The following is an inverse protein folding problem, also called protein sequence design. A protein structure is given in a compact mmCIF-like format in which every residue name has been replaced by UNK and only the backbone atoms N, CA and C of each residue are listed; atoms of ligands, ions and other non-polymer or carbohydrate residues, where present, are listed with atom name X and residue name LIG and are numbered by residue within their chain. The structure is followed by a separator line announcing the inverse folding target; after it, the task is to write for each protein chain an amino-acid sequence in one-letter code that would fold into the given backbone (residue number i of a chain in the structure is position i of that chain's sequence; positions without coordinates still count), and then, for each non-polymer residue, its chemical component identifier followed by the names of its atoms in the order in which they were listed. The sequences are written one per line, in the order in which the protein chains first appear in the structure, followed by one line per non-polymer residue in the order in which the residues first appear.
data_IF_217447603485
#
_entry.id   IF_217447603485
#
_cell.length_a   1.000
_cell.length_b   1.000
_cell.length_c   1.000
_cell.angle_alpha   90.00
_cell.angle_beta   90.00
_cell.angle_gamma   90.00
#
_symmetry.space_group_name_H-M   'P 1'
#
loop_
_entity.id
_entity.type
_entity.pdbx_description
1 polymer ?
#
# COMPACT_ATOMS: atom_id res chain seq x y z
N UNK A 1 19.11 2.95 -19.36
CA UNK A 1 18.84 4.90 -19.67
C UNK A 1 19.14 5.16 -17.97
N UNK A 2 18.58 4.71 -17.29
CA UNK A 2 18.99 5.09 -15.85
C UNK A 2 19.98 4.25 -14.67
N UNK A 3 20.81 3.36 -15.19
CA UNK A 3 21.56 2.77 -14.61
C UNK A 3 20.83 1.72 -13.35
N UNK A 4 19.48 1.48 -13.24
CA UNK A 4 19.04 0.63 -12.50
C UNK A 4 19.30 -1.00 -12.29
N UNK A 5 19.23 -1.76 -11.28
CA UNK A 5 19.04 -3.10 -11.29
C UNK A 5 17.86 -3.81 -11.67
N UNK A 6 17.86 -4.65 -12.72
CA UNK A 6 17.06 -4.71 -13.09
C UNK A 6 16.59 -6.46 -12.90
N UNK A 7 15.40 -7.48 -12.48
CA UNK A 7 15.69 -8.30 -11.54
C UNK A 7 14.50 -9.05 -12.85
N UNK A 8 14.28 -10.06 -12.89
CA UNK A 8 12.84 -10.59 -13.38
C UNK A 8 12.90 -12.05 -12.89
N UNK A 9 11.69 -12.03 -12.03
CA UNK A 9 11.22 -13.41 -11.25
C UNK A 9 10.99 -14.60 -12.66
N UNK A 10 11.81 -15.34 -12.76
CA UNK A 10 11.05 -16.29 -13.88
C UNK A 10 10.21 -17.97 -13.22
N UNK A 11 10.82 -17.82 -12.00
CA UNK A 11 10.24 -19.30 -11.59
C UNK A 11 9.22 -18.92 -10.19
N UNK A 12 8.33 -19.75 -10.40
CA UNK A 12 7.43 -19.80 -9.13
C UNK A 12 8.18 -20.29 -7.38
N UNK A 13 8.31 -19.24 -7.06
CA UNK A 13 8.88 -19.49 -5.87
C UNK A 13 7.92 -19.84 -4.47
N UNK A 14 6.94 -20.01 -4.85
CA UNK A 14 5.61 -20.49 -3.65
C UNK A 14 4.65 -21.04 -4.83
N UNK A 15 4.46 -22.33 -4.22
CA UNK A 15 3.31 -23.13 -5.18
C UNK A 15 1.79 -23.81 -4.08
N UNK A 16 2.07 -23.57 -2.88
CA UNK A 16 1.04 -24.69 -1.76
C UNK A 16 0.71 -23.62 -1.23
N UNK A 17 0.19 -22.37 -1.41
CA UNK A 17 -0.48 -21.28 -0.34
C UNK A 17 -1.73 -21.85 -1.18
N UNK A 18 -2.69 -21.40 -0.39
CA UNK A 18 -4.33 -21.15 -0.29
C UNK A 18 -4.45 -20.22 -1.74
N UNK A 19 -5.10 -20.62 -2.39
CA UNK A 19 -5.58 -19.63 -3.65
C UNK A 19 -7.06 -19.84 -3.71
N UNK A 20 -7.74 -18.52 -4.07
CA UNK A 20 -9.33 -18.36 -4.62
C UNK A 20 -9.47 -19.63 -5.66
N UNK A 21 -9.82 -20.86 -5.62
CA UNK A 21 -9.95 -21.41 -6.81
C UNK A 21 -11.26 -20.77 -7.31
N UNK A 22 -12.01 -20.65 -6.93
CA UNK A 22 -13.34 -19.76 -8.03
C UNK A 22 -13.15 -18.70 -8.12
N UNK A 23 -12.14 -18.34 -8.59
CA UNK A 23 -11.56 -16.96 -9.68
C UNK A 23 -11.05 -17.20 -10.84
N UNK A 24 -10.83 -18.80 -10.87
CA UNK A 24 -9.91 -19.54 -12.03
C UNK A 24 -8.50 -18.68 -12.46
N UNK A 25 -8.14 -17.68 -12.10
CA UNK A 25 -6.64 -16.98 -12.14
C UNK A 25 -5.75 -17.56 -12.58
N UNK A 26 -4.79 -17.75 -13.15
CA UNK A 26 -3.69 -18.33 -13.12
C UNK A 26 -2.90 -18.08 -11.55
N UNK A 27 -2.39 -19.34 -11.15
CA UNK A 27 -1.79 -19.63 -9.62
C UNK A 27 -0.53 -18.66 -9.91
N UNK A 28 0.20 -18.82 -9.07
CA UNK A 28 1.72 -17.86 -8.38
C UNK A 28 1.93 -16.52 -8.21
N UNK A 29 0.73 -15.98 -7.52
CA UNK A 29 0.50 -14.51 -7.12
C UNK A 29 1.31 -14.33 -6.16
N UNK A 30 1.54 -15.04 -5.28
CA UNK A 30 2.13 -15.25 -4.05
C UNK A 30 3.92 -15.06 -4.04
N UNK A 31 4.38 -15.64 -5.72
CA UNK A 31 5.40 -15.33 -5.83
C UNK A 31 6.35 -13.69 -5.55
N UNK A 32 5.68 -13.21 -6.03
CA UNK A 32 5.88 -11.71 -6.12
C UNK A 32 6.04 -11.18 -4.56
N UNK A 33 5.77 -11.71 -3.49
CA UNK A 33 5.57 -10.97 -2.45
C UNK A 33 6.97 -11.95 -1.70
N UNK A 34 7.54 -13.12 -2.23
CA UNK A 34 8.22 -14.00 -1.68
C UNK A 34 9.84 -13.62 -2.21
N UNK A 35 9.52 -13.69 -3.83
CA UNK A 35 10.98 -12.90 -4.07
C UNK A 35 11.01 -11.33 -4.02
N UNK A 36 10.38 -10.87 -3.55
CA UNK A 36 10.64 -8.98 -3.08
C UNK A 36 11.15 -8.90 -2.04
N UNK A 37 10.67 -10.65 -1.14
CA UNK A 37 11.19 -10.90 0.35
C UNK A 37 12.59 -11.15 0.45
N UNK A 38 12.94 -11.65 -0.80
CA UNK A 38 14.25 -12.59 -0.50
C UNK A 38 15.45 -11.18 -0.83
N UNK A 39 14.61 -10.56 -1.84
CA UNK A 39 15.56 -9.41 -1.98
C UNK A 39 16.19 -8.54 -1.05
N UNK A 40 14.95 -8.22 -0.31
CA UNK A 40 15.34 -6.96 0.32
C UNK A 40 15.99 -7.75 1.71
N UNK A 41 15.57 -8.52 2.32
CA UNK A 41 16.56 -9.26 3.00
C UNK A 41 18.03 -9.55 2.69
N UNK A 42 18.24 -9.81 1.15
CA UNK A 42 19.64 -9.86 0.92
C UNK A 42 20.36 -8.59 0.83
N UNK A 43 19.38 -7.49 0.42
CA UNK A 43 20.29 -6.19 0.61
C UNK A 43 20.33 -5.39 1.64
N UNK A 44 19.48 -5.95 2.85
CA UNK A 44 19.61 -5.98 4.31
C UNK A 44 20.47 -5.99 5.27
N UNK A 45 21.23 -7.23 4.64
CA UNK A 45 22.69 -8.23 4.46
C UNK A 45 23.87 -7.22 4.47
N UNK A 46 23.79 -6.73 3.40
CA UNK A 46 24.84 -5.14 3.15
C UNK A 46 24.97 -4.17 3.82
N UNK A 47 26.12 -3.71 3.51
CA UNK A 47 26.29 -1.87 4.14
C UNK A 47 25.20 -1.36 4.09
N UNK A 48 24.72 -0.13 4.30
CA UNK A 48 24.01 0.82 4.20
C UNK A 48 24.25 1.30 3.21
N UNK A 49 25.40 1.99 2.89
CA UNK A 49 26.55 2.50 1.60
C UNK A 49 26.74 1.62 0.40
N UNK A 50 26.13 0.29 0.43
CA UNK A 50 25.84 -0.43 -0.56
C UNK A 50 24.86 -1.43 -1.07
N UNK A 51 23.86 -1.32 -0.11
CA UNK A 51 22.51 -1.26 -0.24
C UNK A 51 21.57 -0.83 -1.36
N UNK A 52 20.77 -1.30 -2.21
CA UNK A 52 19.61 -0.90 -2.66
C UNK A 52 18.55 0.33 -1.51
N UNK A 53 18.19 0.92 -1.98
CA UNK A 53 17.32 2.06 -1.21
C UNK A 53 15.92 2.07 -1.48
N UNK A 54 15.81 1.40 -2.46
CA UNK A 54 14.15 1.36 -3.10
C UNK A 54 14.28 0.00 -4.19
N UNK A 55 13.16 -0.72 -4.32
CA UNK A 55 13.05 -1.98 -5.38
C UNK A 55 11.34 -1.31 -5.78
N UNK A 56 11.56 -1.06 -6.98
CA UNK A 56 9.68 -1.03 -7.91
C UNK A 56 9.70 -2.41 -8.39
N UNK A 57 8.60 -2.63 -8.05
CA UNK A 57 7.72 -3.39 -8.57
C UNK A 57 6.94 -3.29 -9.84
N UNK A 58 6.87 -3.91 -11.05
CA UNK A 58 5.97 -3.97 -11.78
C UNK A 58 5.45 -5.13 -12.50
N UNK A 59 4.45 -5.73 -12.37
CA UNK A 59 3.72 -6.73 -12.93
C UNK A 59 3.97 -7.06 -14.54
N UNK A 60 3.68 -8.07 -15.05
CA UNK A 60 4.51 -8.81 -16.12
C UNK A 60 3.85 -8.12 -17.42
N UNK A 61 2.87 -7.40 -17.04
CA UNK A 61 1.38 -6.93 -18.01
C UNK A 61 1.33 -5.44 -17.41
N UNK A 62 2.39 -4.82 -17.69
CA UNK A 62 2.81 -3.45 -17.92
C UNK A 62 3.89 -3.17 -19.18
N UNK A 63 3.61 -2.01 -19.55
CA UNK A 63 4.71 -1.07 -20.86
C UNK A 63 4.94 -0.05 -20.28
N UNK A 64 6.55 0.56 -20.32
CA UNK A 64 6.79 1.44 -19.99
C UNK A 64 7.18 2.18 -21.36
N UNK A 65 6.25 3.67 -21.28
CA UNK A 65 5.57 4.48 -22.18
C UNK A 65 6.50 6.30 -22.35
N UNK A 66 7.07 6.34 -21.45
CA UNK A 66 7.46 6.78 -21.06
C UNK A 66 9.45 6.94 -20.50
N UNK A 67 10.21 6.09 -21.36
CA UNK A 67 11.38 5.84 -20.16
C UNK A 67 12.13 7.26 -19.89
N UNK A 68 11.86 8.63 -20.42
CA UNK A 68 12.65 9.57 -19.80
C UNK A 68 12.22 10.04 -18.31
N UNK A 69 11.04 9.13 -17.79
CA UNK A 69 10.88 9.89 -16.70
C UNK A 69 12.07 8.75 -15.42
N UNK A 70 12.37 9.30 -14.91
CA UNK A 70 13.59 8.73 -13.92
C UNK A 70 12.97 8.06 -12.54
N UNK A 71 12.67 7.15 -12.01
CA UNK A 71 11.98 6.59 -11.03
C UNK A 71 11.90 7.73 -9.46
N UNK A 72 13.16 8.17 -9.39
CA UNK A 72 13.48 8.84 -8.23
C UNK A 72 12.48 10.73 -7.85
N UNK A 73 12.04 10.42 -9.12
CA UNK A 73 10.69 11.46 -9.06
C UNK A 73 9.99 11.24 -8.31
N UNK A 74 9.40 10.09 -8.22
CA UNK A 74 8.26 9.57 -7.25
C UNK A 74 8.78 9.48 -6.06
N UNK A 75 9.36 9.40 -5.49
CA UNK A 75 10.29 8.83 -4.04
C UNK A 75 10.13 10.65 -3.09
N UNK A 76 9.74 9.99 -1.82
CA UNK A 76 9.63 11.23 -1.02
C UNK A 76 11.30 11.90 -0.83
N UNK A 77 11.36 13.04 -0.48
CA UNK A 77 12.63 13.60 -0.77
C UNK A 77 13.41 13.03 0.77
N UNK A 78 14.42 12.92 0.67
CA UNK A 78 15.42 12.26 2.00
C UNK A 78 15.54 13.85 2.63
N UNK A 79 15.27 14.58 2.64
CA UNK A 79 15.74 15.78 3.49
C UNK A 79 14.50 16.08 4.38
N UNK A 80 13.41 15.40 4.02
CA UNK A 80 12.27 15.49 4.73
C UNK A 80 12.40 14.55 6.28
N UNK A 81 12.30 14.80 7.56
CA UNK A 81 12.08 13.48 8.68
C UNK A 81 11.23 13.17 8.80
N UNK A 82 10.11 13.86 8.63
CA UNK A 82 8.32 13.27 8.73
C UNK A 82 8.14 12.13 7.39
N UNK A 83 8.79 12.29 6.29
CA UNK A 83 8.68 11.06 5.19
C UNK A 83 9.90 9.86 5.34
N UNK A 84 10.53 10.21 6.37
CA UNK A 84 11.64 8.83 6.99
C UNK A 84 11.53 7.69 7.05
N UNK A 85 9.90 7.60 7.70
CA UNK A 85 8.89 6.72 7.66
C UNK A 85 8.34 5.96 7.10
N UNK A 86 8.29 6.35 5.25
CA UNK A 86 7.30 6.10 4.43
C UNK A 86 8.56 5.00 3.97
N UNK A 87 7.83 3.76 4.01
CA UNK A 87 8.22 2.76 3.18
C UNK A 87 7.79 1.80 2.03
N UNK A 88 6.63 1.97 1.56
CA UNK A 88 6.12 1.92 0.70
C UNK A 88 5.12 3.03 -0.62
N UNK A 89 5.53 3.09 -1.43
CA UNK A 89 4.13 3.65 -2.13
C UNK A 89 3.40 3.24 -3.27
N UNK A 90 2.20 2.80 -3.12
CA UNK A 90 1.46 1.93 -3.71
C UNK A 90 -0.33 2.64 -4.60
N UNK A 91 -0.32 2.42 -5.30
CA UNK A 91 -1.33 3.24 -6.47
C UNK A 91 -2.55 2.50 -5.69
N UNK A 92 -3.51 3.97 -6.13
CA UNK A 92 -5.23 3.07 -6.02
C UNK A 92 -6.01 3.80 -6.48
N UNK A 93 -7.56 3.08 -6.83
CA UNK A 93 -8.42 3.97 -7.63
C UNK A 93 -9.50 3.09 -7.16
N UNK A 94 -10.23 3.47 -7.77
CA UNK A 94 -11.95 3.41 -7.34
C UNK A 94 -12.39 1.94 -6.84
N UNK A 95 -11.34 0.59 -7.31
CA UNK A 95 -11.63 -0.49 -6.78
C UNK A 95 -10.53 -1.14 -5.52
N UNK A 96 -9.86 0.03 -4.93
CA UNK A 96 -9.04 0.22 -3.86
C UNK A 96 -7.35 0.14 -3.92
N UNK A 97 -6.49 -0.44 -3.13
CA UNK A 97 -4.99 -0.30 -3.57
C UNK A 97 -5.06 -1.48 -5.04
N UNK A 98 -3.82 -0.85 -5.56
CA UNK A 98 -3.21 -2.03 -6.92
C UNK A 98 -2.22 -2.78 -6.66
N UNK A 99 -1.76 -3.50 -6.45
CA UNK A 99 -0.57 -4.16 -6.31
C UNK A 99 0.31 -4.32 -7.46
N UNK A 100 -0.36 -4.36 -8.65
CA UNK A 100 0.73 -4.60 -9.88
C UNK A 100 1.92 -3.72 -10.22
N UNK A 101 1.94 -2.16 -9.76
CA UNK A 101 3.09 -1.64 -9.77
C UNK A 101 3.17 -1.04 -8.14
N UNK A 102 4.08 -0.84 -7.61
CA UNK A 102 4.21 -0.30 -6.57
C UNK A 102 5.87 -0.01 -6.27
N UNK A 103 6.21 0.83 -4.72
CA UNK A 103 7.91 1.13 -4.55
C UNK A 103 8.02 0.80 -3.29
N UNK A 104 8.68 -0.17 -2.66
CA UNK A 104 9.20 -0.75 -1.47
C UNK A 104 10.82 0.15 -1.13
N UNK A 105 10.67 -0.02 0.13
CA UNK A 105 12.12 0.60 0.47
C UNK A 105 12.72 -0.57 1.12
N UNK A 106 14.05 -0.45 0.95
CA UNK A 106 14.74 -1.60 1.85
C UNK A 106 15.09 -1.23 3.58
N UNK A 107 14.04 -1.75 3.85
CA UNK A 107 13.65 -1.90 5.38
C UNK A 107 13.51 -2.49 6.00
N UNK A 108 13.73 -3.27 7.10
CA UNK A 108 13.11 -4.23 8.21
C UNK A 108 11.47 -4.28 8.33
N UNK A 109 10.86 -2.53 7.96
CA UNK A 109 9.38 -2.62 8.04
C UNK A 109 8.82 -3.48 6.68
N UNK A 110 9.60 -3.35 5.94
CA UNK A 110 9.04 -3.77 4.65
C UNK A 110 9.55 -5.42 4.59
N UNK A 111 10.34 -5.86 5.25
CA UNK A 111 10.34 -7.41 5.49
C UNK A 111 9.17 -7.96 6.26
N UNK A 112 8.76 -7.20 7.58
CA UNK A 112 7.96 -7.50 8.30
C UNK A 112 6.39 -7.48 7.90
N UNK A 113 6.27 -6.50 6.53
CA UNK A 113 4.97 -6.56 5.91
C UNK A 113 4.85 -7.59 4.69
N UNK A 114 5.95 -7.75 4.09
CA UNK A 114 5.90 -9.04 3.22
C UNK A 114 6.05 -10.60 3.66
N UNK A 115 6.64 -10.75 4.86
CA UNK A 115 5.84 -11.63 5.75
C UNK A 115 4.75 -11.73 5.78
N UNK A 116 4.27 -10.74 6.41
CA UNK A 116 2.55 -10.85 6.68
C UNK A 116 1.80 -11.42 5.58
N UNK A 117 2.20 -10.49 4.16
CA UNK A 117 1.21 -10.89 2.84
C UNK A 117 1.69 -12.26 2.70
N UNK A 118 2.47 -12.96 2.88
CA UNK A 118 3.20 -14.13 2.29
C UNK A 118 2.40 -15.27 3.32
N UNK A 119 2.00 -14.95 4.92
CA UNK A 119 1.79 -15.64 6.06
C UNK A 119 0.14 -15.36 5.64
N UNK A 120 -0.46 -14.15 5.16
CA UNK A 120 -1.96 -14.22 4.28
C UNK A 120 -2.75 -15.09 4.32
N UNK A 121 -2.40 -16.18 3.52
CA UNK A 121 -2.92 -17.56 2.95
C UNK A 121 -3.44 -18.29 4.15
N UNK A 122 -2.47 -18.71 4.76
CA UNK A 122 -2.40 -19.30 6.22
C UNK A 122 -3.73 -18.78 7.28
N UNK A 123 -3.23 -17.92 7.57
CA UNK A 123 -3.71 -17.25 8.97
C UNK A 123 -5.39 -16.45 8.54
N UNK A 124 -5.48 -16.07 7.05
CA UNK A 124 -6.89 -15.65 7.12
C UNK A 124 -7.26 -16.17 6.16
N UNK A 125 -6.69 -17.74 6.10
CA UNK A 125 -7.79 -18.66 5.00
C UNK A 125 -8.92 -18.56 4.76
N UNK A 126 -9.91 -18.22 6.35
CA UNK A 126 -11.40 -17.81 5.79
C UNK A 126 -11.64 -16.46 5.35
N UNK A 127 -10.88 -15.64 4.92
CA UNK A 127 -10.81 -14.51 4.28
C UNK A 127 -10.12 -14.68 2.57
N UNK A 128 -8.99 -15.81 2.14
CA UNK A 128 -8.27 -15.71 1.12
C UNK A 128 -9.68 -16.46 0.10
N UNK A 129 -10.60 -17.52 1.06
CA UNK A 129 -11.27 -17.92 0.02
C UNK A 129 -12.91 -17.01 -1.22
N UNK A 130 -12.74 -16.10 -0.55
CA UNK A 130 -13.67 -14.70 -0.58
C UNK A 130 -13.21 -13.67 -1.15
N UNK A 131 -11.90 -13.56 -0.90
CA UNK A 131 -11.36 -12.14 -1.26
C UNK A 131 -11.05 -11.94 -2.78
N UNK A 132 -11.66 -11.17 -3.38
CA UNK A 132 -11.66 -10.47 -5.00
C UNK A 132 -10.35 -11.02 -5.31
N UNK A 133 -8.89 -10.27 -4.93
CA UNK A 133 -7.85 -10.70 -5.38
C UNK A 133 -7.11 -11.06 -4.35
N UNK A 134 -5.86 -11.80 -4.61
CA UNK A 134 -5.04 -12.29 -4.34
C UNK A 134 -4.15 -11.47 -2.85
N UNK A 135 -2.67 -11.91 -3.13
CA UNK A 135 -1.64 -10.67 -2.63
C UNK A 135 -2.30 -9.84 -2.29
N UNK A 136 -2.78 -8.36 -3.38
CA UNK A 136 -3.48 -7.37 -3.30
C UNK A 136 -4.64 -7.48 -2.37
N UNK A 137 -5.38 -7.98 -2.11
CA UNK A 137 -6.28 -8.24 -1.34
C UNK A 137 -5.69 -8.19 0.30
N UNK A 138 -4.79 -8.97 0.51
CA UNK A 138 -3.70 -8.96 1.92
C UNK A 138 -3.11 -7.97 1.96
N UNK A 139 -2.45 -6.76 1.24
CA UNK A 139 -2.41 -6.19 0.89
C UNK A 139 -2.79 -4.69 1.53
N UNK A 140 -4.21 -4.67 0.96
CA UNK A 140 -5.15 -3.87 1.00
C UNK A 140 -5.64 -4.07 2.97
N UNK A 141 -5.52 -5.30 3.79
CA UNK A 141 -6.11 -5.76 4.43
C UNK A 141 -5.08 -5.48 5.83
N UNK A 142 -3.80 -5.62 5.17
CA UNK A 142 -2.59 -5.56 6.23
C UNK A 142 -2.10 -3.79 6.21
N UNK A 143 -2.72 -3.03 5.26
CA UNK A 143 -2.50 -1.79 5.30
C UNK A 143 -3.51 -0.95 5.46
N UNK A 144 -4.85 -1.55 5.45
CA UNK A 144 -5.85 -0.21 6.38
C UNK A 144 -6.99 -0.88 7.04
N UNK A 145 -6.89 -2.07 7.49
CA UNK A 145 -7.73 -2.99 8.06
C UNK A 145 -7.32 -2.56 9.88
N UNK A 146 -8.36 -1.72 10.54
CA UNK A 146 -7.36 -2.08 12.23
C UNK A 146 -7.62 -2.80 12.65
N UNK A 147 -7.89 -4.17 12.16
CA UNK A 147 -7.52 -5.50 12.99
C UNK A 147 -6.21 -6.05 12.28
N UNK A 148 -5.59 -5.09 11.33
CA UNK A 148 -3.88 -5.61 10.83
C UNK A 148 -3.10 -6.22 12.05
N UNK A 149 -2.25 -6.95 12.02
CA UNK A 149 -1.06 -6.98 13.23
C UNK A 149 -0.03 -5.79 12.63
N UNK A 150 -0.06 -5.81 11.75
CA UNK A 150 0.81 -4.14 11.53
C UNK A 150 0.34 -2.52 12.11
N UNK A 151 -0.94 -2.90 12.45
CA UNK A 151 -1.50 -1.37 13.01
C UNK A 151 -1.31 -1.64 14.36
N UNK A 152 -0.34 -1.69 14.58
CA UNK A 152 0.69 -1.76 16.31
C UNK A 152 1.12 -0.67 16.80
N UNK A 153 1.11 0.35 15.89
CA UNK A 153 1.51 1.81 16.56
C UNK A 153 0.27 2.72 16.27
N UNK A 154 0.53 3.93 17.34
CA UNK A 154 -1.17 4.75 17.20
C UNK A 154 -1.46 5.20 15.94
N UNK A 155 -0.75 5.44 15.13
CA UNK A 155 -1.30 5.95 13.93
C UNK A 155 -1.74 4.72 13.10
N UNK A 156 -1.68 3.40 13.65
CA UNK A 156 -2.55 2.60 12.55
C UNK A 156 -0.91 2.09 11.41
N UNK A 157 -0.10 1.98 11.54
CA UNK A 157 0.76 1.82 10.56
C UNK A 157 0.84 3.17 9.13
N UNK A 158 -0.41 4.12 9.45
CA UNK A 158 -0.17 4.38 8.22
C UNK A 158 0.92 5.48 7.76
N UNK A 159 1.85 6.13 8.58
CA UNK A 159 2.90 6.28 8.88
C UNK A 159 3.80 5.55 7.65
N UNK A 160 3.88 4.18 7.52
CA UNK A 160 4.49 3.50 6.86
C UNK A 160 4.63 3.45 5.38
N UNK A 161 3.23 4.18 4.99
CA UNK A 161 3.13 3.90 3.20
C UNK A 161 2.55 5.18 3.14
N UNK A 162 2.20 5.43 1.35
CA UNK A 162 1.73 6.44 0.98
C UNK A 162 0.39 6.15 0.26
N UNK A 163 -0.48 6.17 -0.04
CA UNK A 163 -1.27 6.32 -1.32
C UNK A 163 -1.12 7.21 -2.43
N UNK A 164 -0.41 6.86 -3.42
CA UNK A 164 0.20 7.42 -4.77
C UNK A 164 -0.61 7.64 -5.76
N UNK A 165 -0.54 8.48 -6.85
CA UNK A 165 -1.56 8.84 -7.97
C UNK A 165 -1.20 7.28 -9.00
N UNK A 166 -2.53 6.70 -9.28
CA UNK A 166 -1.94 5.53 -10.56
C UNK A 166 -0.98 6.03 -11.71
N UNK A 167 -1.64 7.28 -11.90
CA UNK A 167 -0.57 7.80 -13.00
C UNK A 167 0.96 8.14 -13.00
N UNK A 168 1.36 7.71 -12.31
CA UNK A 168 2.58 8.02 -11.53
C UNK A 168 3.44 6.89 -12.34
N UNK A 169 2.93 5.63 -11.76
CA UNK A 169 3.76 4.30 -12.26
C UNK A 169 2.84 2.89 -12.44
N UNK A 170 1.46 3.76 -12.69
CA UNK A 170 0.74 2.54 -12.71
C UNK A 170 -1.13 2.66 -13.23
N UNK A 171 -0.42 3.07 -13.86
CA UNK A 171 -2.12 3.75 -14.60
C UNK A 171 -2.73 2.93 -15.81
N UNK A 172 -3.67 2.80 -15.51
CA UNK A 172 -4.17 1.84 -16.70
C UNK A 172 -4.93 2.30 -17.79
N UNK A 173 -5.17 1.57 -19.31
CA UNK A 173 -5.34 2.12 -20.26
C UNK A 173 -6.58 2.66 -20.36
N UNK A 174 -6.86 4.38 -21.41
CA UNK A 174 -7.98 5.48 -21.41
C UNK A 174 -9.13 4.38 -21.87
N UNK A 175 -9.65 2.87 -22.36
CA UNK A 175 -10.48 1.84 -22.79
C UNK A 175 -10.71 0.70 -21.77
N UNK A 176 -10.24 0.70 -20.62
CA UNK A 176 -9.90 -0.51 -19.84
C UNK A 176 -10.89 0.15 -18.80
N UNK A 177 -12.35 0.24 -19.35
CA UNK A 177 -13.33 0.15 -18.47
C UNK A 177 -14.03 -0.81 -18.06
N UNK A 178 -14.36 -0.97 -16.73
CA UNK A 178 -15.70 -1.81 -16.43
C UNK A 178 -16.88 -1.48 -17.42
N UNK A 179 -17.89 -2.33 -18.34
CA UNK A 179 -18.99 -1.61 -18.84
C UNK A 179 -20.02 -1.12 -17.79
N UNK A 180 -20.20 -0.16 -17.82
CA UNK A 180 -21.12 0.55 -16.32
C UNK A 180 -22.77 -0.49 -16.94
N UNK A 181 -22.96 -1.04 -17.95
CA UNK A 181 -24.30 -1.79 -18.16
C UNK A 181 -24.34 -3.20 -17.59
N UNK A 182 -22.79 -3.63 -16.78
CA UNK A 182 -23.04 -4.65 -16.29
C UNK A 182 -22.55 -6.20 -17.04
N UNK A 183 -21.69 -5.98 -18.42
CA UNK A 183 -21.78 -7.03 -19.08
C UNK A 183 -20.15 -7.34 -18.88
N UNK A 184 -19.85 -6.85 -17.83
CA UNK A 184 -18.46 -7.46 -17.55
C UNK A 184 -17.31 -6.13 -17.69
N UNK A 185 -15.90 -6.95 -18.06
CA UNK A 185 -14.39 -6.03 -18.23
C UNK A 185 -14.26 -5.98 -19.78
N UNK A 186 -14.53 -5.06 -20.43
CA UNK A 186 -14.29 -5.17 -21.97
C UNK A 186 -13.03 -4.93 -21.89
N UNK A 187 -12.22 -5.61 -21.41
CA UNK A 187 -10.87 -6.10 -21.27
C UNK A 187 -10.77 -7.70 -21.43
N UNK A 188 -12.40 -8.38 -21.62
CA UNK A 188 -12.46 -10.02 -21.38
C UNK A 188 -12.34 -10.17 -23.05
N UNK A 189 -12.52 -9.37 -23.81
CA UNK A 189 -12.53 -9.97 -24.92
C UNK A 189 -10.70 -8.84 -26.26
N UNK A 190 -10.73 -9.74 -27.24
CA UNK A 190 -9.81 -8.95 -27.81
C UNK A 190 -9.47 -7.36 -28.32
N UNK A 191 -9.03 -7.06 -28.27
CA UNK A 191 -8.85 -5.47 -29.04
C UNK A 191 -9.25 -5.26 -30.19
N UNK A 192 -10.00 -4.35 -30.43
CA UNK A 192 -10.14 -4.24 -31.93
C UNK A 192 -9.46 -2.87 -32.82
N UNK A 193 -9.27 -2.11 -33.54
CA UNK A 193 -8.49 -0.96 -34.15
C UNK A 193 -8.74 -0.10 -33.09
N UNK A 194 -10.27 -0.07 -33.21
CA UNK A 194 -11.23 1.09 -32.92
C UNK A 194 -10.93 1.11 -31.55
N UNK A 195 -10.78 0.39 -30.66
CA UNK A 195 -10.70 0.29 -29.56
C UNK A 195 -9.33 0.82 -28.75
N UNK A 196 -8.34 0.85 -29.38
CA UNK A 196 -7.10 1.22 -29.40
C UNK A 196 -7.16 3.21 -28.99
N UNK A 197 -6.85 3.48 -27.59
CA UNK A 197 -6.74 5.02 -27.53
C UNK A 197 -6.27 5.57 -28.77
N UNK A 198 -6.71 6.95 -29.03
CA UNK A 198 -6.54 7.81 -30.57
C UNK A 198 -5.68 8.77 -29.39
N UNK A 199 -4.74 8.40 -28.13
CA UNK A 199 -4.34 9.99 -27.36
C UNK A 199 -5.39 10.19 -26.45
N UNK A 200 -5.22 11.26 -25.77
CA UNK A 200 -5.62 11.82 -24.50
C UNK A 200 -7.37 12.60 -24.29
N UNK A 201 -7.97 12.32 -25.95
CA UNK A 201 -8.54 12.96 -26.30
C UNK A 201 -9.97 12.62 -26.67
N UNK A 202 -9.70 11.25 -27.15
CA UNK A 202 -10.98 10.54 -27.84
C UNK A 202 -11.00 9.49 -26.85
N UNK A 203 -12.26 9.27 -25.95
CA UNK A 203 -12.99 8.07 -25.45
C UNK A 203 -13.70 7.22 -26.14
N UNK A 204 -13.64 6.09 -25.77
CA UNK A 204 -14.58 5.19 -26.13
C UNK A 204 -15.70 5.17 -25.07
N UNK A 205 -16.75 5.43 -25.42
CA UNK A 205 -17.98 5.37 -24.48
C UNK A 205 -18.11 4.29 -23.71
N UNK A 206 -17.91 3.82 -22.43
CA UNK A 206 -17.67 3.12 -21.51
C UNK A 206 -18.81 3.04 -20.67
N UNK A 207 -20.01 4.08 -20.94
CA UNK A 207 -21.20 4.44 -19.81
C UNK A 207 -20.97 5.21 -19.08
N UNK A 208 -19.50 5.79 -18.40
CA UNK A 208 -19.43 6.42 -17.52
C UNK A 208 -19.40 8.36 -18.11
N UNK A 209 -20.11 8.47 -19.66
CA UNK A 209 -20.61 9.57 -19.97
C UNK A 209 -19.06 10.39 -20.43
N UNK A 210 -18.25 9.64 -21.30
CA UNK A 210 -16.99 10.23 -21.83
C UNK A 210 -16.22 11.44 -21.38
N UNK A 211 -16.17 10.85 -19.57
CA UNK A 211 -15.06 11.75 -19.14
C UNK A 211 -13.56 10.34 -18.49
N UNK A 212 -12.57 10.90 -19.16
CA UNK A 212 -11.05 10.21 -18.79
C UNK A 212 -11.26 10.27 -17.30
N UNK A 213 -11.01 9.10 -16.42
CA UNK A 213 -10.64 9.14 -15.10
C UNK A 213 -9.42 9.06 -14.67
N UNK A 214 -8.65 10.07 -13.57
CA UNK A 214 -8.05 10.31 -12.85
C UNK A 214 -6.66 9.16 -12.84
N UNK A 215 -6.88 8.28 -12.84
CA UNK A 215 -6.14 6.65 -12.95
C UNK A 215 -5.57 6.54 -14.71
N UNK A 216 -6.64 6.88 -15.39
CA UNK A 216 -5.83 6.57 -16.96
C UNK A 216 -4.80 7.16 -17.17
N UNK A 217 -4.22 6.30 -18.03
CA UNK A 217 -2.98 6.82 -18.74
C UNK A 217 -2.64 8.27 -19.40
N UNK A 218 -2.21 9.01 -19.74
CA UNK A 218 -2.15 10.22 -20.48
C UNK A 218 -0.89 10.11 -21.51
N UNK A 219 -0.25 11.04 -22.15
CA UNK A 219 0.82 11.25 -22.89
C UNK A 219 1.73 11.70 -21.78
N UNK A 220 2.76 11.33 -22.08
CA UNK A 220 4.21 11.60 -21.16
C UNK A 220 4.14 10.72 -19.86
N UNK A 221 2.93 9.84 -19.68
CA UNK A 221 3.16 9.30 -17.84
C UNK A 221 3.86 8.15 -18.42
N UNK A 222 4.42 7.48 -17.52
CA UNK A 222 5.62 6.73 -17.02
C UNK A 222 5.54 5.02 -18.11
N UNK A 223 4.12 4.55 -17.03
CA UNK A 223 3.80 3.16 -17.64
C UNK A 223 2.34 3.24 -17.41
N UNK A 224 1.89 2.23 -18.52
CA UNK A 224 0.21 1.86 -18.17
C UNK A 224 0.38 0.28 -18.37
N UNK A 225 -0.63 0.22 -16.97
CA UNK A 225 -0.52 -1.26 -16.62
C UNK A 225 -1.90 -2.27 -17.32
N UNK A 226 -1.85 -2.89 -17.90
CA UNK A 226 -2.96 -4.14 -18.45
C UNK A 226 -3.60 -5.12 -17.81
N UNK A 227 -3.91 -4.90 -16.49
CA UNK A 227 -5.14 -5.77 -15.03
C UNK A 227 -5.78 -6.13 -15.59
N UNK A 228 -5.92 -7.27 -15.25
CA UNK A 228 -7.17 -8.47 -15.57
C UNK A 228 -6.95 -9.13 -17.10
N UNK A 229 -6.31 -9.09 -17.92
CA UNK A 229 -6.03 -10.05 -19.18
C UNK A 229 -5.34 -10.70 -18.78
N UNK A 230 -5.89 -12.02 -18.96
CA UNK A 230 -5.38 -13.08 -19.00
C UNK A 230 -5.91 -14.43 -19.96
N UNK A 231 -7.18 -14.40 -20.64
CA UNK A 231 -7.86 -15.56 -21.12
C UNK A 231 -7.37 -15.43 -22.99
N UNK A 232 -7.13 -16.78 -23.43
CA UNK A 232 -7.41 -16.19 -24.87
C UNK A 232 -6.30 -15.60 -25.84
N UNK A 233 -5.54 -15.18 -25.34
CA UNK A 233 -4.34 -14.04 -26.21
C UNK A 233 -5.29 -12.55 -26.78
N UNK A 234 -6.13 -12.30 -25.42
CA UNK A 234 -6.28 -11.30 -25.03
C UNK A 234 -5.49 -10.39 -25.01
N UNK A 235 -4.38 -10.44 -23.71
CA UNK A 235 -3.36 -9.65 -23.56
C UNK A 235 -2.87 -9.16 -24.49
N UNK A 236 -1.73 -10.28 -24.89
CA UNK A 236 -0.97 -9.64 -26.62
C UNK A 236 -2.22 -8.71 -27.42
N UNK A 237 -3.77 -9.04 -27.66
CA UNK A 237 -4.16 -8.13 -28.41
C UNK A 237 -4.05 -6.93 -27.91
N UNK A 238 -3.77 -6.41 -26.50
CA UNK A 238 -4.10 -4.83 -25.80
C UNK A 238 -2.85 -4.64 -25.86
N UNK A 239 -1.54 -5.56 -25.55
CA UNK A 239 -0.47 -4.88 -25.01
C UNK A 239 0.34 -4.29 -26.39
N UNK A 240 -0.07 -5.15 -27.54
CA UNK A 240 0.66 -5.07 -28.99
C UNK A 240 0.89 -3.78 -29.62
N UNK A 241 -0.20 -3.19 -30.15
CA UNK A 241 -0.56 -1.56 -29.91
C UNK A 241 0.29 -0.42 -29.69
N UNK A 242 0.52 -1.12 -28.10
CA UNK A 242 1.19 -0.26 -27.35
C UNK A 242 2.50 -0.21 -27.27
N UNK A 243 2.97 -1.31 -27.23
CA UNK A 243 4.80 -1.61 -27.86
C UNK A 243 5.41 -1.21 -28.83
N UNK A 244 3.74 -1.13 -30.12
CA UNK A 244 4.05 -0.54 -31.85
C UNK A 244 4.28 1.11 -31.28
N UNK A 245 3.42 1.78 -30.29
CA UNK A 245 3.45 3.01 -29.62
C UNK A 245 4.72 3.58 -29.39
N UNK A 246 5.63 2.78 -28.35
CA UNK A 246 6.85 3.03 -27.88
C UNK A 246 7.89 2.89 -28.42
N UNK A 247 8.10 1.71 -29.85
CA UNK A 247 9.01 2.07 -30.79
C UNK A 247 8.76 2.67 -31.51
N UNK A 248 7.74 3.85 -31.79
CA UNK A 248 7.94 4.93 -32.40
C UNK A 248 8.23 6.18 -32.16
N UNK A 249 8.81 6.10 -30.48
CA UNK A 249 9.59 7.24 -29.86
C UNK A 249 9.19 8.69 -30.04
N UNK A 250 7.64 8.60 -30.17
CA UNK A 250 6.96 9.96 -30.39
C UNK A 250 6.87 10.51 -28.94
N UNK A 251 7.50 12.22 -29.29
CA UNK A 251 7.81 12.48 -28.61
C UNK A 251 6.86 13.15 -27.23
N UNK A 252 5.52 12.89 -27.91
CA UNK A 252 3.68 13.86 -26.41
C UNK A 252 4.20 12.21 -25.63
N UNK A 253 4.51 11.21 -26.19
CA UNK A 253 4.75 10.08 -25.09
C UNK A 253 5.89 9.81 -24.36
N UNK A 254 7.05 10.71 -25.50
CA UNK A 254 8.37 9.66 -24.85
C UNK A 254 9.21 11.65 -24.53
N UNK A 255 8.91 12.40 -23.58
CA UNK A 255 9.06 13.68 -23.34
C UNK A 255 10.32 13.81 -21.98
N UNK A 256 11.19 14.76 -22.37
CA UNK A 256 11.51 15.08 -20.34
C UNK A 256 10.35 16.21 -20.13
N UNK A 257 9.50 17.04 -20.63
CA UNK A 257 8.92 17.92 -20.03
C UNK A 257 7.77 17.61 -18.85
N UNK A 258 7.10 16.13 -19.11
CA UNK A 258 6.72 15.54 -18.36
C UNK A 258 7.19 15.62 -17.17
N UNK A 259 8.92 15.37 -17.16
CA UNK A 259 9.48 14.92 -15.58
C UNK A 259 9.16 16.21 -15.01
N UNK A 260 9.23 17.95 -15.94
CA UNK A 260 8.78 18.97 -14.83
C UNK A 260 7.78 18.76 -13.64
N UNK A 261 6.84 18.71 -14.72
CA UNK A 261 5.24 18.84 -14.21
C UNK A 261 5.27 17.90 -13.60
N UNK A 262 5.92 16.34 -13.56
CA UNK A 262 5.67 15.29 -12.39
C UNK A 262 6.65 15.57 -11.12
N UNK A 263 7.67 16.42 -11.03
CA UNK A 263 8.48 17.22 -9.47
C UNK A 263 7.80 18.38 -9.03
N UNK A 264 7.03 18.82 -9.92
CA UNK A 264 6.50 20.08 -9.23
C UNK A 264 5.10 19.50 -8.49
N UNK A 265 4.57 18.20 -9.12
CA UNK A 265 3.25 17.25 -8.31
C UNK A 265 3.66 16.54 -6.93
N UNK A 266 5.36 16.01 -7.34
CA UNK A 266 5.74 15.18 -6.57
C UNK A 266 6.13 15.93 -5.20
N UNK A 267 6.57 16.67 -5.72
CA UNK A 267 7.15 17.60 -4.42
C UNK A 267 5.85 18.49 -3.77
N UNK A 268 4.88 18.67 -4.26
CA UNK A 268 3.55 18.89 -3.27
C UNK A 268 2.73 18.13 -2.74
N UNK A 269 2.77 16.79 -3.33
CA UNK A 269 2.28 15.83 -2.92
C UNK A 269 3.03 15.37 -1.14
N UNK A 270 4.19 15.35 -1.60
CA UNK A 270 5.08 14.85 -0.31
C UNK A 270 5.12 16.00 0.56
N UNK A 271 5.27 17.27 0.34
CA UNK A 271 4.57 18.45 1.39
C UNK A 271 3.55 18.33 2.06
N UNK A 272 2.50 17.83 1.22
CA UNK A 272 0.87 17.56 1.49
C UNK A 272 1.14 16.36 2.41
N UNK A 273 1.96 15.24 2.65
CA UNK A 273 2.22 13.97 3.22
C UNK A 273 2.68 14.16 4.26
N UNK A 274 3.97 15.02 4.47
CA UNK A 274 4.59 14.98 5.71
C UNK A 274 3.97 16.03 6.42
N UNK A 275 3.11 17.34 5.78
CA UNK A 275 2.50 17.86 7.34
C UNK A 275 1.29 17.25 7.94
N UNK A 276 0.47 16.32 6.60
CA UNK A 276 -0.78 15.07 7.41
C UNK A 276 0.24 14.18 8.31
N UNK A 277 1.90 13.33 8.15
CA UNK A 277 2.04 12.75 9.08
C UNK A 277 2.84 13.33 10.60
N UNK A 278 3.05 14.71 10.12
CA UNK A 278 3.08 15.75 11.33
C UNK A 278 2.16 15.95 12.65
N UNK A 279 1.02 16.12 12.05
CA UNK A 279 -0.21 16.29 12.48
C UNK A 279 -0.99 15.34 13.08
N UNK A 280 -0.64 14.11 12.48
CA UNK A 280 -0.96 12.98 12.84
C UNK A 280 -0.71 12.37 14.36
N UNK A 281 0.99 12.42 14.36
CA UNK A 281 2.07 12.38 15.13
C UNK A 281 1.45 13.29 16.09
N UNK A 282 1.33 14.42 16.65
CA UNK A 282 1.60 15.65 17.50
C UNK A 282 -0.20 15.37 17.83
N UNK A 283 -1.13 14.59 17.39
CA UNK A 283 -2.32 14.21 17.89
C UNK A 283 -2.04 13.09 18.93
N UNK A 284 -1.14 12.03 18.05
CA UNK A 284 -1.18 10.43 18.78
C UNK A 284 0.19 11.04 20.22
N UNK A 285 0.63 11.67 19.96
CA UNK A 285 1.29 12.13 21.49
C UNK A 285 0.75 12.98 22.36
N UNK A 286 -0.09 13.49 21.98
CA UNK A 286 -0.77 14.17 22.62
C UNK A 286 -2.30 13.61 23.37
N UNK A 287 -2.62 12.45 23.14
CA UNK A 287 -3.58 11.35 23.12
C UNK A 287 -2.87 10.44 24.08
N UNK A 288 -1.89 10.31 24.07
CA UNK A 288 -1.11 9.21 24.73
C UNK A 288 -0.62 9.81 25.89
N UNK A 289 -0.51 11.40 25.85
CA UNK A 289 0.03 11.89 27.00
C UNK A 289 -1.36 11.77 28.28
N UNK A 290 -2.39 12.01 27.44
CA UNK A 290 -3.44 12.26 28.08
C UNK A 290 -4.10 10.91 28.57
N UNK A 291 -3.65 9.74 28.00
CA UNK A 291 -4.19 8.85 28.40
C UNK A 291 -3.93 8.27 29.89
N UNK A 292 -2.15 8.92 29.71
CA UNK A 292 -1.31 8.82 30.48
C UNK A 292 -1.41 8.88 31.87
N UNK A 293 -2.17 10.41 32.05
CA UNK A 293 -2.43 11.23 32.64
C UNK A 293 -3.38 10.68 33.41
N UNK A 294 -4.47 10.49 32.66
CA UNK A 294 -5.95 9.53 33.05
C UNK A 294 -5.79 8.38 33.92
N UNK A 295 -4.54 7.38 33.50
CA UNK A 295 -4.21 6.29 34.55
C UNK A 295 -3.78 6.38 35.35
N UNK A 296 -2.75 7.75 35.87
CA UNK A 296 -2.15 7.89 36.62
C UNK A 296 -2.70 8.53 37.50
N UNK A 297 -3.72 9.21 37.21
CA UNK A 297 -5.26 9.75 37.96
C UNK A 297 -6.00 8.75 39.00
N UNK A 298 -6.27 7.64 37.66
CA UNK A 298 -7.46 6.35 38.35
C UNK A 298 -6.19 5.58 38.94
N UNK A 299 -4.87 5.33 39.23
CA UNK A 299 -4.26 4.32 39.89
C UNK A 299 -3.45 5.49 41.46
N UNK A 300 -4.00 6.74 41.51
CA UNK A 300 -3.79 7.38 42.39
C UNK A 300 -5.12 7.59 43.05
N UNK A 301 -6.02 7.46 42.67
CA UNK A 301 -7.26 7.56 43.36
C UNK A 301 -7.77 6.29 43.72
N UNK A 302 -7.29 4.77 43.24
CA UNK A 302 -7.24 3.57 43.33
C UNK A 302 -6.47 3.29 45.01
N UNK A 303 -5.29 3.93 45.33
CA UNK A 303 -4.44 3.75 45.86
C UNK A 303 -5.52 4.71 47.36
N UNK A 304 -5.42 5.86 47.17
CA UNK A 304 -6.58 6.87 48.04
C UNK A 304 -7.44 6.03 48.77
N UNK A 305 -8.26 5.37 47.83
CA UNK A 305 -9.52 4.43 48.33
C UNK A 305 -9.25 3.01 49.43
N UNK A 306 -8.07 2.77 49.14
CA UNK A 306 -7.32 1.17 49.84
C UNK A 306 -6.57 1.66 50.84
N UNK A 307 -6.17 2.60 50.63
CA UNK A 307 -5.42 2.97 52.25
C UNK A 307 -6.85 4.09 53.03
N UNK A 308 -7.58 4.54 52.71
CA UNK A 308 -8.83 5.09 53.18
C UNK A 308 -9.33 3.42 53.68
N UNK A 309 -10.36 2.73 53.27
CA UNK A 309 -10.46 1.61 53.72
C UNK A 309 -9.55 0.43 55.04
N UNK A 310 -7.83 0.80 54.53
CA UNK A 310 -7.93 0.23 55.70
C UNK A 310 -7.32 1.09 57.17
N UNK A 311 -7.75 2.19 56.82
CA UNK A 311 -7.77 3.12 58.07
C UNK A 311 -8.91 2.77 59.05
N UNK A 312 -10.31 2.51 58.23
CA UNK A 312 -11.51 2.16 58.91
C UNK A 312 -11.52 1.28 58.89
N UNK A 313 -10.73 -0.20 58.82
CA UNK A 313 -10.55 -1.10 59.50
C UNK A 313 -9.95 -0.99 60.46
N UNK A 314 -8.64 -0.47 60.72
CA UNK A 314 -7.51 -0.57 61.60
C UNK A 314 -7.98 0.57 63.06
N UNK A 315 -9.10 1.34 62.81
CA UNK A 315 -10.34 2.30 63.43
C UNK A 315 -11.19 1.49 64.16
N UNK A 316 -12.28 0.27 63.31
CA UNK A 316 -12.83 -0.25 64.10
C UNK A 316 -12.24 -1.68 64.50
N UNK A 317 -10.96 -1.83 64.33
CA UNK A 317 -10.29 -3.02 65.22
C UNK A 317 -10.11 -2.35 66.94
N UNK A 318 -9.47 -0.80 66.39
CA UNK A 318 -8.89 -0.74 67.75
C UNK A 318 -10.17 0.13 69.11
N UNK A 319 -11.50 -0.02 68.40
CA UNK A 319 -12.50 0.34 68.99
C UNK A 319 -13.14 -0.87 69.85
N UNK A 320 -12.74 -2.17 68.93
CA UNK A 320 -13.56 -3.45 69.61
C UNK A 320 -12.12 -4.04 70.33
N UNK A 321 -10.94 -3.17 70.31
CA UNK A 321 -10.36 -3.99 71.40
C UNK A 321 -10.34 -2.93 72.89
N UNK A 322 -10.86 -1.61 72.54
CA UNK A 322 -10.92 -1.23 73.83
C UNK A 322 -12.45 -1.47 74.58
N UNK A 323 -13.45 -1.97 73.76
CA UNK A 323 -14.61 -2.41 74.57
C UNK A 323 -14.44 -3.33 75.17
N UNK A 324 -13.27 -4.52 74.86
CA UNK A 324 -13.15 -5.72 75.33
C UNK A 324 -12.14 -5.48 76.37
N UNK A 325 -11.21 -3.80 76.87
CA UNK A 325 -10.64 -3.79 78.09
C UNK A 325 -11.89 -2.62 79.21
N UNK A 326 -13.14 -2.60 79.10
CA UNK A 326 -13.41 -1.95 80.01
C UNK A 326 -13.81 -2.60 80.86
N UNK A 327 -14.04 -2.72 82.75
CA UNK A 327 -13.79 -3.86 82.92
C UNK A 327 -15.47 -4.14 83.51
N UNK A 328 -15.94 -5.27 84.04
CA UNK A 328 -16.97 -5.43 84.30
C UNK A 328 -17.10 -5.23 85.52
N UNK A 329 -17.59 -4.36 86.18
CA UNK A 329 -17.95 -3.68 87.64
C UNK A 329 -19.01 -4.71 88.12
#
# INVERSE_FOLDING_TARGET
MHGYHHYIATNQAVGDLIENEADRRPQGAWTKPAYLLSLIVAELEKPEDERLEWIFWFDADTVVVNPSTPLEVFLPPKSDEDLTSVHLLIAANWDGLNSGAFALRVHPWSVSLLSAVLAYPIYMSGRTGKDRFRDQSAFQYLLQDDKSPLANSYTKGKEHWATVPMRWFNALPVNNAFSKNGQGWLFGKKMEGALFDNGTTEIYDDGNGGKIQPWKIMQGDMIVHFAGTTAGGTRDSWMGPWLDRVEALLPEWNNVTTQHRLRDETAKFWSETSARISSEKAIADAKMKLDAEKKAAADKAAEAKKAEEERKKAEEEKKKADEEKQPMD
#
